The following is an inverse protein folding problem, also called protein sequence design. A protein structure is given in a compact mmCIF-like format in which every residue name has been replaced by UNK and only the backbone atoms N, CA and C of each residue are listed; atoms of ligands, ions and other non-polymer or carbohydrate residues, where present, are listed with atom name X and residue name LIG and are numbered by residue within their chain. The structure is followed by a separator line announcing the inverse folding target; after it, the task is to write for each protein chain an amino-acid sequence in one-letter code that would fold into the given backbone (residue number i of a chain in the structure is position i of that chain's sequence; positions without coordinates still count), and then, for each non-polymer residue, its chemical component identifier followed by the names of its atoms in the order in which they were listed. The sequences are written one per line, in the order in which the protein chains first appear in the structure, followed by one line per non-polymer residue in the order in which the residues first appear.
data_IF_435525134605
#
_entry.id   IF_435525134605
#
_cell.length_a   1.000
_cell.length_b   1.000
_cell.length_c   1.000
_cell.angle_alpha   90.00
_cell.angle_beta   90.00
_cell.angle_gamma   90.00
#
_symmetry.space_group_name_H-M   'P 1'
#
loop_
_entity.id
_entity.type
_entity.pdbx_description
1 polymer ?
#
# COMPACT_ATOMS: atom_id res chain seq x y z
N UNK A 1 -5.56 -12.08 5.31
CA UNK A 1 -6.94 -12.89 4.71
C UNK A 1 -7.18 -14.31 5.62
N UNK A 2 -8.92 -14.76 5.62
CA UNK A 2 -9.03 -15.95 6.61
C UNK A 2 -8.95 -16.95 5.41
N UNK A 3 -7.72 -17.76 5.63
CA UNK A 3 -7.66 -19.04 4.63
C UNK A 3 -8.93 -19.77 4.57
N UNK A 4 -9.43 -19.67 5.31
CA UNK A 4 -10.85 -20.83 5.36
C UNK A 4 -11.72 -20.14 4.43
N UNK A 5 -11.96 -18.76 4.20
CA UNK A 5 -13.04 -18.09 3.59
C UNK A 5 -12.76 -18.29 1.73
N UNK A 6 -13.19 -18.52 0.64
CA UNK A 6 -13.04 -17.90 -0.80
C UNK A 6 -12.78 -17.10 -0.76
N UNK A 7 -12.21 -16.22 -2.38
CA UNK A 7 -11.58 -15.24 -2.51
C UNK A 7 -12.85 -14.53 -2.44
N UNK A 8 -14.30 -14.76 -3.14
CA UNK A 8 -15.44 -14.43 -3.64
C UNK A 8 -16.35 -13.59 -2.22
N UNK A 9 -15.60 -14.35 -1.26
CA UNK A 9 -16.27 -14.23 0.47
C UNK A 9 -15.51 -13.27 1.16
N UNK A 10 -14.49 -13.20 0.53
CA UNK A 10 -13.06 -12.28 1.47
C UNK A 10 -13.55 -11.10 1.07
N UNK A 11 -13.51 -11.22 -0.35
CA UNK A 11 -13.94 -9.51 -1.23
C UNK A 11 -15.09 -8.73 -0.89
N UNK A 12 -16.21 -9.73 -1.05
CA UNK A 12 -17.59 -9.42 -1.10
C UNK A 12 -18.11 -9.39 0.20
N UNK A 13 -17.66 -9.71 1.73
CA UNK A 13 -17.56 -9.33 3.02
C UNK A 13 -18.39 -8.18 3.51
N UNK A 14 -17.87 -6.97 2.87
CA UNK A 14 -18.29 -5.45 3.10
C UNK A 14 -19.60 -5.18 2.17
N UNK A 15 -19.71 -6.05 1.18
CA UNK A 15 -20.84 -5.64 0.57
C UNK A 15 -22.31 -6.68 1.38
N UNK A 16 -21.92 -7.11 1.66
CA UNK A 16 -22.60 -8.55 2.64
C UNK A 16 -22.97 -7.33 4.17
N UNK A 17 -21.73 -7.11 4.54
CA UNK A 17 -22.54 -6.69 6.03
C UNK A 17 -23.34 -5.12 5.49
N UNK A 18 -22.26 -4.24 4.49
CA UNK A 18 -23.77 -3.04 4.55
C UNK A 18 -24.90 -3.49 3.04
N UNK A 19 -25.60 -4.40 3.01
CA UNK A 19 -25.99 -4.70 1.81
C UNK A 19 -26.03 -3.98 0.60
N UNK A 20 -25.28 -3.89 0.10
CA UNK A 20 -24.65 -3.21 -1.29
C UNK A 20 -24.74 -3.88 -2.48
N UNK A 21 -25.92 -4.86 -2.75
CA UNK A 21 -26.30 -5.04 -3.53
C UNK A 21 -27.91 -5.76 -3.96
N UNK A 22 -28.62 -5.72 -4.95
CA UNK A 22 -30.16 -6.40 -5.13
C UNK A 22 -30.15 -7.80 -5.10
N UNK A 23 -29.27 -7.98 -5.69
CA UNK A 23 -29.39 -9.98 -5.38
C UNK A 23 -28.06 -10.81 -5.56
N UNK A 24 -27.91 -11.67 -5.79
CA UNK A 24 -26.48 -12.59 -5.54
C UNK A 24 -26.14 -12.37 -6.82
N UNK A 25 -26.47 -12.01 -8.24
CA UNK A 25 -26.05 -12.74 -9.50
C UNK A 25 -25.23 -10.63 -9.63
N UNK A 26 -25.91 -9.78 -8.88
CA UNK A 26 -25.14 -8.79 -8.75
C UNK A 26 -24.21 -8.43 -7.96
N UNK A 27 -24.02 -9.53 -6.81
CA UNK A 27 -22.65 -9.57 -5.79
C UNK A 27 -21.95 -10.17 -6.24
N UNK A 28 -22.04 -11.30 -7.07
CA UNK A 28 -21.48 -11.87 -8.05
C UNK A 28 -20.13 -11.13 -9.15
N UNK A 29 -21.36 -10.80 -9.87
CA UNK A 29 -20.68 -9.92 -11.02
C UNK A 29 -19.82 -8.45 -10.37
N UNK A 30 -19.73 -7.79 -9.49
CA UNK A 30 -18.98 -6.97 -8.77
C UNK A 30 -17.93 -7.31 -8.02
N UNK A 31 -18.02 -8.69 -7.47
CA UNK A 31 -16.61 -9.14 -7.26
C UNK A 31 -16.32 -9.34 -8.37
N UNK A 32 -16.41 -10.21 -9.62
CA UNK A 32 -15.61 -10.47 -10.35
C UNK A 32 -15.04 -9.10 -11.33
N UNK A 33 -15.81 -8.40 -11.29
CA UNK A 33 -15.47 -7.26 -11.56
C UNK A 33 -14.44 -6.32 -11.43
N UNK A 34 -14.29 -6.23 -9.46
CA UNK A 34 -13.33 -5.66 -9.06
C UNK A 34 -12.13 -6.85 -8.91
N UNK A 35 -12.32 -8.06 -9.24
CA UNK A 35 -10.93 -9.26 -9.36
C UNK A 35 -10.27 -8.32 -10.69
N UNK A 36 -10.81 -8.17 -11.66
CA UNK A 36 -10.23 -7.76 -13.26
C UNK A 36 -9.38 -6.60 -12.96
N UNK A 37 -10.49 -5.21 -11.99
CA UNK A 37 -9.76 -4.69 -11.99
C UNK A 37 -8.19 -4.07 -11.40
N UNK A 38 -8.04 -5.56 -10.70
CA UNK A 38 -6.56 -5.90 -9.61
C UNK A 38 -6.16 -6.35 -10.41
N UNK A 39 -5.94 -6.86 -11.52
CA UNK A 39 -5.44 -7.52 -12.48
C UNK A 39 -5.65 -9.46 -12.16
N UNK A 40 -6.49 -9.71 -11.47
CA UNK A 40 -7.38 -11.25 -11.06
C UNK A 40 -8.00 -11.37 -12.20
N UNK A 41 -7.96 -12.79 -12.48
CA UNK A 41 -8.92 -13.58 -13.27
C UNK A 41 -10.03 -13.58 -12.61
N UNK A 42 -11.23 -13.66 -13.04
CA UNK A 42 -12.58 -13.83 -12.52
C UNK A 42 -12.69 -15.11 -11.98
N UNK A 43 -12.29 -16.45 -12.42
CA UNK A 43 -12.67 -17.56 -12.21
C UNK A 43 -11.84 -17.55 -10.62
N UNK A 44 -10.67 -16.79 -10.29
CA UNK A 44 -10.07 -16.83 -9.16
C UNK A 44 -10.84 -16.52 -7.65
N UNK A 45 -12.80 -16.17 -7.96
CA UNK A 45 -13.39 -16.02 -7.30
C UNK A 45 -13.81 -17.41 -6.06
N UNK A 46 -13.66 -18.28 -7.00
CA UNK A 46 -13.52 -19.85 -5.85
C UNK A 46 -12.60 -20.31 -5.40
N UNK A 47 -11.59 -19.55 -5.82
CA UNK A 47 -10.11 -20.01 -4.64
C UNK A 47 -10.30 -19.72 -3.34
N UNK A 48 -8.78 -20.44 -2.70
CA UNK A 48 -8.62 -19.82 -1.68
C UNK A 48 -7.94 -19.12 -1.39
N UNK A 49 -7.40 -18.46 -0.25
CA UNK A 49 -6.14 -17.59 -0.19
C UNK A 49 -4.78 -18.53 -0.28
N UNK A 50 -4.90 -19.18 0.15
CA UNK A 50 -3.03 -20.28 -0.14
C UNK A 50 -2.41 -20.70 -1.11
N UNK A 51 -3.88 -20.92 -2.27
CA UNK A 51 -3.70 -21.17 -3.48
C UNK A 51 -2.99 -19.76 -4.78
N UNK A 52 -2.79 -18.86 -4.18
CA UNK A 52 -2.19 -17.52 -4.36
C UNK A 52 -0.65 -17.40 -4.27
N UNK A 53 0.01 -16.75 -5.13
CA UNK A 53 1.33 -16.35 -4.65
C UNK A 53 1.17 -14.94 -3.39
N UNK A 54 2.41 -14.43 -2.78
CA UNK A 54 2.21 -12.92 -2.60
C UNK A 54 1.47 -12.06 -2.76
N UNK A 55 1.61 -11.72 -3.98
CA UNK A 55 1.45 -10.22 -4.49
C UNK A 55 0.05 -10.63 -5.55
N UNK A 56 -0.34 -11.79 -5.55
CA UNK A 56 -1.57 -11.71 -5.81
C UNK A 56 -3.11 -12.07 -4.06
N UNK A 57 -2.25 -12.38 -3.36
CA UNK A 57 -3.07 -12.10 -1.87
C UNK A 57 -3.18 -10.69 -1.66
N UNK A 58 -1.98 -10.18 -1.89
CA UNK A 58 -2.03 -8.65 -1.41
C UNK A 58 -3.10 -8.21 -2.67
N UNK A 59 -3.12 -8.33 -3.67
CA UNK A 59 -4.73 -8.06 -5.20
C UNK A 59 -5.56 -8.01 -4.10
N UNK A 60 -5.95 -9.40 -3.60
CA UNK A 60 -7.47 -9.28 -3.23
C UNK A 60 -7.38 -8.81 -2.13
N UNK A 61 -6.19 -8.64 -1.32
CA UNK A 61 -7.01 -7.55 0.19
C UNK A 61 -7.00 -5.86 -0.68
N UNK A 62 -6.39 -5.39 -1.74
CA UNK A 62 -6.46 -4.68 -2.61
C UNK A 62 -7.98 -4.44 -2.88
N UNK A 63 -8.33 -5.26 -3.61
CA UNK A 63 -10.18 -5.54 -3.58
C UNK A 63 -11.26 -5.46 -3.17
N UNK A 64 -10.82 -6.33 -2.03
CA UNK A 64 -11.40 -6.44 -0.65
C UNK A 64 -11.72 -4.07 -0.05
N UNK A 65 -11.06 -4.04 0.06
CA UNK A 65 -11.13 -2.65 0.56
C UNK A 65 -11.81 -1.36 -0.94
N UNK A 66 -11.66 -1.95 -1.92
CA UNK A 66 -11.94 -1.06 -3.42
C UNK A 66 -13.79 -1.49 -3.51
N UNK A 67 -13.96 -2.34 -3.34
CA UNK A 67 -14.96 -3.12 -3.52
C UNK A 67 -16.23 -1.88 -3.26
N UNK A 68 -16.13 -1.16 -1.97
CA UNK A 68 -17.14 -0.49 -1.28
C UNK A 68 -16.96 0.79 -1.82
N UNK A 69 -16.32 1.05 -3.10
CA UNK A 69 -15.76 2.16 -3.62
C UNK A 69 -15.84 3.57 -2.12
N UNK A 70 -14.09 3.12 -1.48
CA UNK A 70 -13.91 4.05 -0.40
C UNK A 70 -13.61 5.28 -1.01
N UNK A 71 -13.43 6.32 -0.28
CA UNK A 71 -13.11 7.99 -0.29
C UNK A 71 -11.39 8.07 -0.19
N UNK A 72 -11.59 6.89 0.94
CA UNK A 72 -9.59 6.69 1.61
C UNK A 72 -9.52 5.69 1.61
N UNK A 73 -8.20 5.20 1.77
CA UNK A 73 -7.82 3.36 1.93
C UNK A 73 -6.73 4.22 3.27
N UNK A 74 -6.49 3.33 4.04
CA UNK A 74 -5.42 2.72 5.17
C UNK A 74 -4.98 1.63 4.41
N UNK A 75 -3.43 2.36 4.15
CA UNK A 75 -2.62 1.17 3.69
C UNK A 75 -1.57 0.76 4.85
N UNK A 76 -1.41 -0.19 5.01
CA UNK A 76 -0.41 -0.31 6.81
C UNK A 76 -0.09 -1.90 6.34
N UNK A 77 1.57 -1.30 6.19
CA UNK A 77 2.57 -2.40 5.57
C UNK A 77 2.01 -3.00 4.33
N UNK A 78 1.18 -2.20 3.61
CA UNK A 78 0.39 -3.71 3.02
C UNK A 78 1.68 -4.36 1.90
N UNK A 79 3.20 -3.64 1.80
CA UNK A 79 3.89 -4.32 0.61
C UNK A 79 4.51 -4.87 1.25
N UNK A 80 5.09 -4.41 2.56
CA UNK A 80 6.42 -4.91 3.45
C UNK A 80 6.80 -6.05 2.94
N UNK A 81 6.16 -7.32 2.85
CA UNK A 81 6.12 -8.21 3.13
C UNK A 81 6.56 -9.08 1.26
N UNK A 82 6.68 -8.11 0.17
CA UNK A 82 6.83 -8.38 -1.32
C UNK A 82 7.90 -8.19 -1.51
N UNK A 83 8.67 -9.36 -2.83
CA UNK A 83 9.65 -8.51 -3.42
C UNK A 83 9.87 -7.71 -4.15
N UNK A 84 10.70 -6.79 -3.67
CA UNK A 84 10.80 -5.71 -4.95
C UNK A 84 10.10 -4.97 -6.13
N UNK A 85 10.29 -5.96 -7.12
CA UNK A 85 9.51 -6.05 -8.22
C UNK A 85 8.28 -6.17 -8.38
N UNK A 86 7.31 -7.56 -7.01
CA UNK A 86 5.91 -7.36 -7.01
C UNK A 86 5.40 -5.45 -6.29
N UNK A 87 6.32 -5.67 -5.26
CA UNK A 87 6.06 -3.96 -4.74
C UNK A 87 5.75 -2.98 -5.90
N UNK A 88 6.82 -2.94 -6.46
CA UNK A 88 6.44 -1.83 -7.59
C UNK A 88 4.94 -2.57 -8.71
N UNK A 89 4.73 -3.41 -8.64
CA UNK A 89 3.74 -3.83 -9.35
C UNK A 89 2.28 -3.36 -8.84
N UNK A 90 2.41 -3.72 -7.31
CA UNK A 90 1.09 -3.46 -6.52
C UNK A 90 1.30 -2.09 -6.46
N UNK A 91 1.81 -0.84 -5.92
CA UNK A 91 2.11 0.28 -6.47
C UNK A 91 1.51 0.95 -7.50
N UNK A 92 2.10 0.39 -8.60
CA UNK A 92 1.52 1.08 -9.83
C UNK A 92 0.35 0.69 -9.76
N UNK A 93 -0.27 -0.48 -9.96
CA UNK A 93 -1.80 -1.01 -9.80
C UNK A 93 -3.19 0.25 -8.58
N UNK A 94 -2.40 0.37 -7.43
CA UNK A 94 -2.58 1.54 -6.26
C UNK A 94 -2.85 2.80 -7.14
N UNK A 95 -1.57 3.34 -7.97
CA UNK A 95 -1.40 4.60 -8.81
C UNK A 95 -2.50 4.73 -9.82
N UNK A 96 -2.70 3.85 -10.51
CA UNK A 96 -4.06 3.82 -11.32
C UNK A 96 -5.11 3.53 -11.06
N UNK A 97 -5.34 3.31 -9.92
CA UNK A 97 -6.48 3.09 -9.04
C UNK A 97 -7.04 4.55 -8.71
N UNK A 98 -6.27 5.01 -8.05
CA UNK A 98 -6.13 6.93 -7.40
C UNK A 98 -6.67 7.29 -8.04
N UNK A 99 -5.95 7.40 -9.95
CA UNK A 99 -6.39 8.36 -11.11
C UNK A 99 -7.31 7.91 -12.11
N UNK A 100 -7.95 6.91 -11.07
CA UNK A 100 -9.30 6.47 -12.19
C UNK A 100 -10.42 6.67 -10.86
N UNK A 101 -10.58 6.69 -9.87
CA UNK A 101 -11.48 6.40 -8.83
C UNK A 101 -11.27 7.87 -7.81
N UNK A 102 -10.01 8.68 -8.25
CA UNK A 102 -9.62 9.99 -7.07
C UNK A 102 -10.19 9.31 -5.78
N UNK A 103 -9.87 8.08 -5.07
CA UNK A 103 -9.34 7.22 -4.02
C UNK A 103 -8.27 8.19 -3.46
N UNK A 104 -8.31 8.30 -2.22
CA UNK A 104 -7.38 8.81 -0.95
C UNK A 104 -6.31 7.77 -1.13
N UNK A 105 -5.30 7.65 -0.26
CA UNK A 105 -4.52 6.89 0.17
C UNK A 105 -3.99 7.13 1.75
N UNK A 106 -4.04 6.68 2.95
CA UNK A 106 -2.85 6.99 3.74
C UNK A 106 -2.08 5.94 3.74
N UNK A 107 -0.88 6.16 3.40
CA UNK A 107 -0.16 4.41 3.08
C UNK A 107 1.20 4.87 4.43
N UNK A 108 1.09 3.61 5.32
CA UNK A 108 1.76 3.43 6.52
C UNK A 108 3.56 2.77 6.40
N UNK A 109 4.19 3.01 6.07
CA UNK A 109 5.29 2.27 5.46
C UNK A 109 6.89 2.74 6.08
N UNK A 110 7.66 1.61 6.11
CA UNK A 110 9.01 2.02 6.88
C UNK A 110 10.34 1.55 5.98
N UNK A 111 9.72 1.92 4.50
CA UNK A 111 10.51 1.72 3.12
C UNK A 111 10.63 3.60 2.64
N UNK A 112 11.47 4.01 2.94
CA UNK A 112 11.55 5.58 2.39
C UNK A 112 11.47 5.75 0.95
N UNK A 113 12.06 4.88 0.10
CA UNK A 113 12.37 4.49 -1.34
C UNK A 113 10.68 4.47 -1.98
N UNK A 114 10.49 3.49 -1.68
CA UNK A 114 8.31 3.32 -1.68
C UNK A 114 7.80 4.67 -1.42
N UNK A 115 8.09 5.29 -0.03
CA UNK A 115 7.01 6.28 0.54
C UNK A 115 7.79 7.38 -0.31
N UNK A 116 8.90 7.90 -1.09
CA UNK A 116 9.30 8.79 -2.37
C UNK A 116 8.51 8.52 -3.19
N UNK A 117 8.32 7.04 -3.48
CA UNK A 117 7.72 6.67 -5.27
C UNK A 117 6.31 6.83 -4.93
N UNK A 118 5.39 6.95 -4.02
CA UNK A 118 4.39 6.86 -4.51
C UNK A 118 3.44 7.62 -3.47
N UNK A 119 3.97 9.20 -2.36
CA UNK A 119 3.46 10.14 -1.50
C UNK A 119 4.02 11.28 -2.68
N UNK A 120 2.25 11.81 -2.10
CA UNK A 120 2.38 13.46 -2.51
C UNK A 120 2.74 14.56 -1.17
N UNK A 121 2.54 13.91 -0.43
CA UNK A 121 2.88 14.27 1.34
C UNK A 121 3.57 13.43 2.08
N UNK A 122 4.46 13.52 3.22
CA UNK A 122 4.91 12.67 3.81
C UNK A 122 4.49 13.61 5.25
N UNK A 123 4.32 12.62 6.53
CA UNK A 123 4.56 12.77 8.08
C UNK A 123 5.58 11.70 8.69
N UNK A 124 6.32 12.53 9.26
CA UNK A 124 7.58 11.74 9.65
C UNK A 124 7.01 11.45 10.90
N UNK A 125 6.89 10.11 11.83
CA UNK A 125 6.26 9.68 13.20
C UNK A 125 7.24 9.05 13.70
N UNK A 126 7.44 9.21 15.28
CA UNK A 126 8.58 8.60 15.96
C UNK A 126 7.93 8.90 17.53
N UNK A 127 7.95 7.60 17.78
CA UNK A 127 7.81 6.79 19.20
C UNK A 127 6.39 7.69 19.44
N UNK A 128 5.57 7.85 18.81
CA UNK A 128 3.35 8.23 18.63
C UNK A 128 3.60 9.70 18.77
N UNK A 129 4.51 10.55 18.21
CA UNK A 129 4.72 11.93 18.12
C UNK A 129 4.81 12.43 16.53
N UNK A 130 3.97 13.07 15.82
CA UNK A 130 4.28 13.38 14.71
C UNK A 130 5.79 15.00 14.82
N UNK A 131 6.66 14.61 13.83
CA UNK A 131 7.91 15.40 14.48
C UNK A 131 8.00 16.39 13.33
N UNK A 132 7.24 15.94 11.79
CA UNK A 132 8.02 16.72 10.19
C UNK A 132 6.30 16.60 9.76
N UNK A 133 5.90 16.87 9.37
CA UNK A 133 5.11 17.27 7.86
C UNK A 133 5.44 18.09 6.32
N UNK A 134 5.65 17.47 5.53
CA UNK A 134 5.88 18.58 4.15
C UNK A 134 4.95 17.49 2.68
N UNK A 135 5.59 18.27 1.64
CA UNK A 135 5.50 17.67 0.34
C UNK A 135 6.65 16.35 0.20
N UNK A 136 6.57 15.81 -0.63
CA UNK A 136 7.69 14.93 -1.04
C UNK A 136 9.35 15.11 -0.90
N UNK A 137 9.11 16.37 -1.75
CA UNK A 137 10.09 16.99 -2.20
C UNK A 137 10.63 17.74 -0.99
N UNK A 138 9.90 18.05 0.02
CA UNK A 138 10.37 19.40 0.67
C UNK A 138 11.46 18.04 2.06
N UNK A 139 10.10 16.81 1.99
CA UNK A 139 10.75 16.26 3.14
C UNK A 139 12.67 15.20 2.51
N UNK A 140 12.63 14.96 1.52
CA UNK A 140 13.61 14.43 1.13
C UNK A 140 14.69 15.24 0.43
N UNK A 141 14.30 16.25 -0.06
CA UNK A 141 15.27 17.38 -0.15
C UNK A 141 15.95 18.31 1.16
N UNK A 142 14.79 18.98 1.77
CA UNK A 142 15.14 20.23 2.88
C UNK A 142 14.63 19.66 3.72
N UNK A 143 14.76 18.55 4.89
CA UNK A 143 14.42 18.01 6.13
C UNK A 143 14.93 19.23 7.20
N UNK A 144 14.14 19.07 7.51
CA UNK A 144 14.25 20.61 8.98
C UNK A 144 14.82 19.24 10.28
N UNK A 145 13.48 18.79 10.32
CA UNK A 145 13.86 18.11 12.36
C UNK A 145 14.73 16.51 11.87
N UNK A 146 15.86 16.95 13.30
CA UNK A 146 17.01 16.11 13.05
C UNK A 146 17.08 14.13 12.95
N UNK A 147 15.84 14.20 13.92
CA UNK A 147 15.38 12.95 13.32
C UNK A 147 15.00 12.62 11.55
N UNK A 148 14.66 13.37 10.98
CA UNK A 148 14.01 13.10 9.48
C UNK A 148 15.19 13.04 8.90
N UNK A 149 16.23 13.46 9.18
CA UNK A 149 18.19 13.65 8.23
C UNK A 149 18.67 13.04 8.75
N UNK A 150 18.83 11.76 9.98
CA UNK A 150 18.85 10.69 10.64
C UNK A 150 18.17 9.61 9.51
N UNK A 151 17.01 9.70 9.78
CA UNK A 151 16.31 8.83 8.76
C UNK A 151 16.77 8.58 7.66
N UNK A 152 16.53 9.64 6.96
CA UNK A 152 16.82 10.11 5.45
C UNK A 152 18.74 9.62 5.04
N UNK A 153 19.08 10.53 5.86
CA UNK A 153 20.81 9.64 5.82
C UNK A 153 21.35 8.01 6.21
N UNK A 154 19.97 7.43 6.67
CA UNK A 154 20.17 5.99 6.45
C UNK A 154 19.92 5.40 5.18
N UNK A 155 19.17 5.83 4.25
CA UNK A 155 18.85 4.98 3.03
C UNK A 155 19.77 5.05 2.44
N UNK A 156 20.44 3.54 2.24
CA UNK A 156 21.57 3.26 0.99
C UNK A 156 21.84 3.85 -0.47
N UNK A 157 23.02 4.68 -0.87
CA UNK A 157 23.29 4.86 -1.95
C UNK A 157 23.37 3.74 -3.33
N UNK A 158 22.60 3.34 -4.27
CA UNK A 158 22.67 2.24 -5.25
C UNK A 158 24.22 2.83 -5.43
N UNK A 159 25.30 4.02 -6.01
CA UNK A 159 26.42 4.11 -5.86
C UNK A 159 27.20 3.36 -5.01
N UNK A 160 27.79 2.60 -5.27
CA UNK A 160 29.22 1.83 -3.91
C UNK A 160 29.83 2.75 -4.11
N UNK A 161 30.93 3.45 -4.60
CA UNK A 161 31.43 5.16 -4.26
C UNK A 161 31.09 6.27 -3.39
N UNK A 162 29.95 6.22 -3.36
CA UNK A 162 29.45 7.60 -2.88
C UNK A 162 29.18 6.61 -1.18
N UNK A 163 28.22 5.73 -1.56
CA UNK A 163 28.11 4.76 -0.04
C UNK A 163 29.08 4.68 0.47
N UNK A 164 30.60 4.28 0.56
CA UNK A 164 31.87 3.90 1.27
C UNK A 164 32.01 5.34 1.58
N UNK A 165 31.76 6.50 1.22
CA UNK A 165 31.87 7.44 1.59
C UNK A 165 30.91 8.74 2.66
N UNK A 166 29.58 7.95 2.89
CA UNK A 166 28.34 8.12 3.53
C UNK A 166 28.91 7.85 4.98
N UNK A 167 28.48 9.08 5.45
CA UNK A 167 28.32 9.16 7.03
C UNK A 167 27.01 9.14 7.33
N UNK A 168 26.32 8.09 8.18
CA UNK A 168 24.77 8.41 8.24
C UNK A 168 25.07 9.28 10.08
N UNK A 169 24.18 10.43 10.14
CA UNK A 169 23.56 11.04 10.76
C UNK A 169 23.36 10.02 11.97
N UNK A 170 23.85 10.04 13.24
CA UNK A 170 23.12 9.79 14.23
C UNK A 170 22.12 10.50 14.87
N UNK A 171 21.05 10.29 15.57
CA UNK A 171 19.77 11.06 16.45
C UNK A 171 20.12 10.77 17.67
N UNK A 172 20.52 11.54 18.32
CA UNK A 172 20.83 11.32 20.18
C UNK A 172 19.46 11.65 20.54
N UNK A 173 18.67 10.62 20.96
CA UNK A 173 17.33 10.94 21.96
C UNK A 173 18.03 11.17 23.56
N UNK A 174 17.97 12.73 23.52
CA UNK A 174 17.65 13.37 24.90
C UNK A 174 16.67 13.68 25.55
#
# INVERSE_FOLDING_TARGET
LNPRKKVEDIIGEGLDIHHKFASAAERDQMVKAILRKVGLAPEHATRYPHQFSGGQRQRVGIARALIMNPKLIIADECISALDVSIQAQVVNLMKDIQEETGTAYLFIAHDLSMVKYISDRIGVLHLGHLLETGTTEEIFNHPVHPYTRSLLSAIPSPNPVVEKKRVAETYDYK
#
